data_IF_571869425461
#
_entry.id   IF_571869425461
#
_cell.length_a   1.000
_cell.length_b   1.000
_cell.length_c   1.000
_cell.angle_alpha   90.00
_cell.angle_beta   90.00
_cell.angle_gamma   90.00
#
_symmetry.space_group_name_H-M   'P 1'
#
loop_
_entity.id
_entity.type
_entity.pdbx_description
1 polymer ?
#
# COMPACT_ATOMS: atom_id res chain seq x y z
N UNK A 1 -26.98 24.71 -31.06
CA UNK A 1 -25.12 24.76 -31.48
C UNK A 1 -24.78 23.16 -31.73
N UNK A 2 -25.00 22.79 -32.91
CA UNK A 2 -24.55 21.77 -33.64
C UNK A 2 -22.57 21.24 -33.80
N UNK A 3 -22.91 19.72 -33.28
CA UNK A 3 -21.42 19.21 -32.98
C UNK A 3 -20.80 18.33 -33.96
N UNK A 4 -20.19 18.73 -35.22
CA UNK A 4 -19.71 17.92 -35.79
C UNK A 4 -18.89 16.76 -35.58
N UNK A 5 -19.21 15.70 -36.45
CA UNK A 5 -18.88 14.35 -36.54
C UNK A 5 -17.43 14.61 -36.91
N UNK A 6 -16.05 13.79 -36.32
CA UNK A 6 -14.44 14.07 -36.91
C UNK A 6 -14.75 12.35 -37.00
N UNK A 7 -13.78 12.04 -38.06
CA UNK A 7 -13.57 10.83 -38.37
C UNK A 7 -12.65 9.70 -36.95
N UNK A 8 -12.30 8.21 -36.96
CA UNK A 8 -11.23 8.11 -35.89
C UNK A 8 -10.12 7.94 -37.17
N UNK A 9 -9.23 8.07 -36.23
CA UNK A 9 -7.65 8.06 -36.32
C UNK A 9 -7.19 6.14 -36.53
N UNK A 10 -6.46 6.35 -37.69
CA UNK A 10 -6.11 5.28 -37.79
C UNK A 10 -4.41 4.91 -37.62
N UNK A 11 -3.74 4.42 -36.58
CA UNK A 11 -2.08 4.42 -36.63
C UNK A 11 -1.67 4.32 -37.87
N UNK A 12 -0.95 4.68 -38.56
CA UNK A 12 0.17 4.32 -38.95
C UNK A 12 1.12 3.48 -38.91
N UNK A 13 1.50 2.68 -39.21
CA UNK A 13 2.54 1.06 -39.36
C UNK A 13 4.01 2.17 -38.67
N UNK A 14 4.59 2.09 -38.36
CA UNK A 14 6.02 3.14 -38.23
C UNK A 14 7.11 1.96 -39.10
N UNK A 15 7.41 2.23 -39.85
CA UNK A 15 8.74 2.17 -40.81
C UNK A 15 9.84 1.76 -39.90
N UNK A 16 10.37 0.80 -41.00
CA UNK A 16 11.81 0.61 -40.29
C UNK A 16 13.04 1.20 -40.31
N UNK A 17 13.95 1.01 -39.44
CA UNK A 17 15.24 2.10 -38.93
C UNK A 17 16.25 1.17 -39.79
N UNK A 18 16.46 1.30 -40.71
CA UNK A 18 17.90 0.99 -41.16
C UNK A 18 19.30 1.40 -40.51
N UNK A 19 19.73 0.15 -39.99
CA UNK A 19 21.19 -0.04 -39.65
C UNK A 19 22.04 0.63 -40.38
N UNK A 20 23.09 1.81 -40.10
CA UNK A 20 24.12 1.93 -40.97
C UNK A 20 24.82 2.55 -39.99
N UNK A 21 25.57 2.57 -39.21
CA UNK A 21 26.43 3.51 -38.19
C UNK A 21 28.00 2.26 -38.54
N UNK A 22 28.78 2.68 -39.67
CA UNK A 22 30.16 2.33 -39.60
C UNK A 22 30.96 3.26 -39.08
N UNK A 23 31.70 3.09 -37.84
CA UNK A 23 32.86 3.79 -37.16
C UNK A 23 33.83 2.46 -36.60
N UNK A 24 35.07 2.76 -37.17
CA UNK A 24 36.01 2.03 -36.57
C UNK A 24 36.44 2.71 -35.02
N UNK A 25 36.73 1.69 -34.04
CA UNK A 25 38.28 1.95 -33.17
C UNK A 25 38.18 1.01 -32.14
N UNK A 26 39.42 0.69 -32.57
CA UNK A 26 40.68 -0.21 -31.75
C UNK A 26 40.39 -0.65 -29.95
N UNK A 27 40.01 -2.05 -30.69
CA UNK A 27 40.22 -2.94 -29.01
C UNK A 27 41.60 -2.98 -28.74
N UNK A 28 42.50 -2.78 -27.46
CA UNK A 28 43.17 -2.68 -27.22
C UNK A 28 43.82 -4.19 -26.58
N UNK A 29 44.49 -4.81 -27.22
CA UNK A 29 44.76 -6.30 -26.95
C UNK A 29 45.72 -6.23 -25.22
N UNK A 30 45.16 -6.40 -24.33
CA UNK A 30 46.43 -7.07 -23.26
C UNK A 30 46.63 -8.48 -23.32
N UNK A 31 47.87 -8.25 -23.47
CA UNK A 31 48.93 -9.59 -23.75
C UNK A 31 49.34 -9.75 -22.23
N UNK A 32 49.06 -11.05 -21.57
CA UNK A 32 49.89 -11.97 -20.92
C UNK A 32 51.07 -12.23 -20.33
N UNK A 33 52.26 -11.59 -20.05
CA UNK A 33 53.33 -12.22 -19.64
C UNK A 33 53.94 -13.50 -19.33
N UNK A 34 54.32 -14.87 -19.87
CA UNK A 34 54.64 -16.16 -19.59
C UNK A 34 56.09 -15.59 -19.14
N UNK A 35 56.44 -16.01 -17.42
CA UNK A 35 57.83 -16.31 -17.25
C UNK A 35 57.61 -17.60 -16.78
N UNK A 36 59.01 -17.99 -18.03
CA UNK A 36 59.32 -19.23 -17.69
C UNK A 36 60.42 -19.03 -16.84
N UNK A 37 60.46 -20.00 -15.84
CA UNK A 37 61.37 -20.50 -14.99
C UNK A 37 62.43 -21.62 -14.93
N UNK A 38 63.09 -22.28 -15.52
CA UNK A 38 63.78 -22.93 -15.73
C UNK A 38 64.68 -23.92 -14.44
N UNK A 39 64.72 -24.88 -13.74
CA UNK A 39 65.24 -25.33 -12.78
C UNK A 39 64.84 -27.10 -12.59
N UNK A 40 65.85 -27.86 -13.04
CA UNK A 40 66.50 -28.52 -12.88
C UNK A 40 66.25 -29.81 -12.10
N UNK A 41 66.08 -31.06 -12.70
CA UNK A 41 66.07 -32.52 -12.31
C UNK A 41 67.02 -32.84 -11.14
N UNK A 42 66.17 -33.82 -10.19
CA UNK A 42 67.39 -34.17 -9.66
C UNK A 42 66.64 -36.04 -9.34
N UNK A 43 67.07 -36.69 -10.07
CA UNK A 43 66.19 -37.96 -9.79
C UNK A 43 67.28 -39.22 -8.64
N UNK A 44 66.14 -39.40 -7.65
CA UNK A 44 66.09 -40.19 -6.71
C UNK A 44 65.86 -41.82 -7.17
N UNK A 45 66.23 -42.89 -6.77
CA UNK A 45 65.81 -44.15 -7.03
C UNK A 45 65.17 -44.64 -5.98
N UNK A 46 63.99 -45.66 -6.03
CA UNK A 46 63.75 -46.93 -5.48
C UNK A 46 63.55 -47.20 -3.51
N UNK A 47 62.60 -47.38 -3.33
CA UNK A 47 61.83 -48.18 -1.98
C UNK A 47 60.53 -48.80 -2.64
N UNK A 48 60.37 -49.82 -2.78
CA UNK A 48 59.39 -50.50 -2.77
C UNK A 48 58.71 -50.91 -1.01
N UNK A 49 57.94 -50.22 -0.71
CA UNK A 49 57.20 -51.32 0.85
C UNK A 49 55.48 -51.03 0.83
N UNK A 50 55.12 -52.31 0.25
CA UNK A 50 53.88 -52.69 0.25
C UNK A 50 53.42 -52.29 1.96
N UNK A 51 52.69 -51.52 1.87
CA UNK A 51 51.89 -51.25 3.00
C UNK A 51 50.64 -51.40 2.60
N UNK A 52 49.72 -52.17 3.20
CA UNK A 52 47.95 -52.32 2.99
C UNK A 52 47.59 -51.41 4.14
N UNK A 53 47.22 -50.57 3.66
CA UNK A 53 45.88 -49.73 4.37
C UNK A 53 44.67 -49.63 3.90
N UNK A 54 44.05 -50.40 4.46
CA UNK A 54 42.65 -50.80 5.46
C UNK A 54 42.01 -49.22 5.46
N UNK A 55 41.42 -48.69 4.53
CA UNK A 55 40.53 -47.89 3.91
C UNK A 55 39.30 -48.03 4.95
N UNK A 56 39.06 -47.74 6.34
CA UNK A 56 37.73 -47.47 6.72
C UNK A 56 36.91 -46.72 6.39
N UNK A 57 36.14 -46.92 5.85
CA UNK A 57 35.36 -45.73 5.00
C UNK A 57 34.40 -45.41 6.05
N UNK A 58 34.79 -44.53 6.25
CA UNK A 58 33.64 -43.34 7.35
C UNK A 58 32.48 -42.41 6.70
N UNK A 59 30.91 -43.07 7.24
CA UNK A 59 30.48 -42.73 6.54
C UNK A 59 30.30 -41.14 6.74
N UNK A 60 30.31 -40.56 5.67
CA UNK A 60 30.22 -38.98 5.59
C UNK A 60 29.17 -38.54 5.94
N UNK A 61 28.71 -38.15 7.02
CA UNK A 61 27.30 -37.24 7.22
C UNK A 61 26.95 -36.25 6.72
N UNK A 62 26.20 -36.25 5.63
CA UNK A 62 25.83 -35.30 4.88
C UNK A 62 25.32 -34.10 5.82
N UNK A 63 25.34 -33.21 5.61
CA UNK A 63 25.11 -31.88 6.42
C UNK A 63 23.45 -31.68 6.29
N UNK A 64 22.75 -32.46 7.49
CA UNK A 64 21.41 -32.01 7.21
C UNK A 64 21.13 -30.77 6.69
N UNK A 65 20.17 -30.88 6.03
CA UNK A 65 19.73 -29.77 4.86
C UNK A 65 19.01 -29.08 5.91
N UNK A 66 19.48 -27.96 6.74
CA UNK A 66 18.41 -26.62 7.13
C UNK A 66 16.96 -26.58 6.57
N UNK A 67 15.62 -27.10 6.40
CA UNK A 67 14.88 -26.85 5.50
C UNK A 67 14.40 -25.67 6.13
N UNK A 68 14.37 -24.04 5.42
CA UNK A 68 13.69 -23.56 5.97
C UNK A 68 12.76 -23.02 6.74
N UNK A 69 12.48 -22.56 8.28
CA UNK A 69 11.46 -22.97 8.71
C UNK A 69 10.31 -22.03 8.05
N UNK A 70 9.14 -22.50 7.58
CA UNK A 70 7.78 -22.42 7.30
C UNK A 70 7.62 -20.56 7.62
N UNK A 71 7.55 -19.88 6.98
CA UNK A 71 7.61 -18.65 7.25
C UNK A 71 6.32 -18.43 8.55
N UNK A 72 6.79 -17.60 9.54
CA UNK A 72 6.09 -17.64 11.06
C UNK A 72 4.78 -16.32 10.63
N UNK A 73 3.60 -17.33 10.53
CA UNK A 73 1.99 -16.80 10.17
C UNK A 73 1.60 -15.39 11.16
N UNK A 74 1.57 -13.96 10.39
CA UNK A 74 1.28 -13.33 11.04
C UNK A 74 -0.63 -13.73 12.06
N UNK A 75 -0.45 -13.03 13.29
CA UNK A 75 -1.92 -12.51 13.95
C UNK A 75 -2.24 -11.90 13.20
N UNK A 76 -1.62 -10.51 13.16
CA UNK A 76 -2.78 -9.48 12.71
C UNK A 76 -2.21 -8.89 11.65
N UNK A 77 -2.65 -8.23 10.88
CA UNK A 77 -2.15 -7.19 9.68
C UNK A 77 -2.37 -5.92 9.59
N UNK A 78 -1.75 -5.07 9.44
CA UNK A 78 -2.15 -3.57 9.65
C UNK A 78 -1.77 -2.91 8.18
N UNK A 79 -2.53 -2.38 7.47
CA UNK A 79 -2.41 -2.01 6.33
C UNK A 79 -2.32 -0.39 6.58
N UNK A 80 -1.71 0.32 6.48
CA UNK A 80 -1.40 1.69 6.09
C UNK A 80 -1.63 1.91 4.76
N UNK A 81 -2.88 3.00 4.53
CA UNK A 81 -2.89 3.51 3.17
C UNK A 81 -2.81 5.07 2.87
N UNK A 82 -1.71 5.66 2.03
CA UNK A 82 -1.54 7.03 1.70
C UNK A 82 -2.13 7.37 0.45
N UNK A 83 -3.85 7.17 0.78
CA UNK A 83 -4.25 7.77 -0.81
C UNK A 83 -3.58 8.84 -1.11
N UNK A 84 -3.11 8.67 -2.41
CA UNK A 84 -2.62 9.50 -3.66
C UNK A 84 -1.15 9.94 -3.08
N UNK A 85 -0.96 8.82 -2.53
CA UNK A 85 0.80 8.79 -1.80
C UNK A 85 1.59 8.02 -2.91
N UNK A 86 1.82 8.74 -3.80
CA UNK A 86 2.65 8.72 -5.07
C UNK A 86 4.55 8.74 -4.24
N UNK A 87 5.56 8.05 -5.07
CA UNK A 87 6.94 8.14 -4.93
C UNK A 87 7.29 9.23 -4.29
N UNK A 88 6.83 10.61 -5.74
CA UNK A 88 7.53 11.37 -5.45
C UNK A 88 6.77 12.24 -4.19
N UNK A 89 5.73 12.47 -3.79
CA UNK A 89 4.86 12.68 -2.61
C UNK A 89 5.82 12.16 -1.66
N UNK A 90 5.95 11.13 -0.96
CA UNK A 90 6.73 10.17 0.11
C UNK A 90 7.98 10.90 -0.36
N UNK A 91 8.87 10.77 -1.11
CA UNK A 91 10.00 11.34 -1.22
C UNK A 91 10.21 13.30 -0.61
N UNK A 92 9.42 13.95 -1.47
CA UNK A 92 9.00 15.06 -1.32
C UNK A 92 8.89 15.41 0.59
N UNK A 93 8.39 14.82 1.03
CA UNK A 93 7.36 14.74 2.11
C UNK A 93 8.94 14.77 3.41
N UNK A 94 9.41 13.89 3.16
CA UNK A 94 10.90 13.57 3.79
C UNK A 94 11.93 14.50 3.64
N UNK A 95 12.41 15.17 2.86
CA UNK A 95 12.94 16.07 2.02
C UNK A 95 12.48 17.63 3.16
N UNK A 96 11.35 17.73 2.64
CA UNK A 96 10.73 18.99 3.49
C UNK A 96 10.99 18.87 5.31
N UNK A 97 10.52 17.50 6.18
CA UNK A 97 10.91 17.16 6.74
C UNK A 97 12.44 17.06 7.61
N UNK A 98 13.49 16.87 6.86
CA UNK A 98 14.55 16.38 7.63
C UNK A 98 15.75 16.85 6.33
N UNK A 99 15.45 17.58 6.00
CA UNK A 99 16.24 17.78 4.77
C UNK A 99 17.64 17.13 3.89
N UNK A 100 16.99 15.74 4.13
CA UNK A 100 17.97 14.80 3.41
C UNK A 100 16.95 13.57 2.78
N UNK A 101 17.38 13.08 2.00
CA UNK A 101 16.35 11.79 1.25
C UNK A 101 16.31 10.53 2.26
N UNK A 102 15.65 9.90 1.69
CA UNK A 102 15.26 8.67 1.85
C UNK A 102 14.75 8.90 4.03
N UNK A 103 14.55 9.61 4.37
CA UNK A 103 14.56 9.94 5.66
C UNK A 103 12.97 9.88 6.60
N UNK A 104 12.52 9.24 5.89
CA UNK A 104 11.20 8.65 6.67
C UNK A 104 11.37 7.17 6.88
N UNK A 105 10.65 7.05 8.13
CA UNK A 105 10.67 5.73 8.71
C UNK A 105 9.99 4.22 7.28
N UNK A 106 9.18 4.72 7.09
CA UNK A 106 8.45 4.10 5.67
C UNK A 106 9.56 3.48 4.72
N UNK A 107 10.64 4.79 4.26
CA UNK A 107 11.69 4.02 3.16
C UNK A 107 13.21 3.20 4.12
N UNK A 108 12.71 3.03 5.39
CA UNK A 108 13.68 2.21 6.00
C UNK A 108 12.96 1.02 6.44
N UNK A 109 11.57 0.64 6.01
CA UNK A 109 11.05 -0.79 6.02
C UNK A 109 12.04 -1.92 5.33
N UNK A 110 12.21 -3.21 5.64
CA UNK A 110 12.91 -3.73 5.00
C UNK A 110 12.52 -4.33 4.54
N UNK A 111 11.55 -4.94 3.65
CA UNK A 111 10.69 -4.95 2.37
C UNK A 111 9.92 -3.91 1.39
N UNK A 112 10.82 -3.93 0.32
CA UNK A 112 9.59 -2.37 -0.89
C UNK A 112 9.36 -3.35 -2.22
N UNK A 113 9.10 -2.70 -2.41
CA UNK A 113 7.93 -3.34 -3.76
C UNK A 113 7.75 -1.98 -4.24
N UNK A 114 7.51 -1.97 -5.88
CA UNK A 114 6.75 -1.30 -6.61
C UNK A 114 4.93 -2.09 -6.94
N UNK A 115 3.97 -0.99 -7.01
CA UNK A 115 2.63 -1.77 -7.36
C UNK A 115 2.23 -0.96 -8.64
N UNK A 116 1.65 -1.56 -9.05
CA UNK A 116 0.36 -0.87 -10.68
C UNK A 116 -0.26 -0.66 -9.90
N UNK A 117 -1.16 0.39 -10.24
CA UNK A 117 -2.10 1.33 -10.23
C UNK A 117 -3.48 1.48 -10.86
N UNK A 118 -2.98 0.58 -12.09
CA UNK A 118 -4.07 0.68 -12.92
C UNK A 118 -5.27 0.10 -12.45
N UNK A 119 -6.95 0.44 -13.11
CA UNK A 119 -7.96 0.05 -13.08
C UNK A 119 -8.12 -1.20 -14.17
N UNK A 120 -9.30 -1.73 -13.99
CA UNK A 120 -9.76 -2.68 -15.22
C UNK A 120 -9.97 -1.65 -16.43
N UNK A 121 -10.53 -0.93 -16.32
CA UNK A 121 -10.40 0.36 -17.66
C UNK A 121 -9.61 1.09 -17.78
N UNK A 122 -9.25 1.76 -17.02
CA UNK A 122 -8.39 2.56 -16.86
C UNK A 122 -6.48 2.55 -16.66
N UNK A 123 -5.36 3.67 -17.30
CA UNK A 123 -4.53 3.28 -16.67
C UNK A 123 -4.26 4.08 -15.92
N UNK A 124 -5.23 5.32 -15.10
CA UNK A 124 -5.11 6.00 -14.24
C UNK A 124 -6.59 5.98 -13.30
N UNK A 125 -6.16 4.92 -12.39
CA UNK A 125 -7.11 4.79 -11.26
C UNK A 125 -7.54 5.84 -10.52
N UNK A 126 -8.61 5.48 -10.05
CA UNK A 126 -9.41 6.40 -8.96
C UNK A 126 -9.29 5.36 -7.58
N UNK A 127 -9.40 6.05 -6.06
CA UNK A 127 -9.23 5.21 -5.19
C UNK A 127 -10.00 3.90 -5.03
N UNK A 128 -11.61 4.01 -5.61
CA UNK A 128 -12.18 2.85 -5.59
C UNK A 128 -12.23 1.63 -6.52
N UNK A 129 -11.55 2.18 -7.25
CA UNK A 129 -11.00 0.62 -8.16
C UNK A 129 -9.52 0.23 -7.40
N UNK A 130 -8.54 1.61 -7.53
CA UNK A 130 -7.32 1.11 -6.55
C UNK A 130 -7.83 0.19 -5.12
N UNK A 131 -8.14 0.36 -4.36
CA UNK A 131 -8.46 -0.33 -3.57
C UNK A 131 -9.20 -1.14 -3.33
N UNK A 132 -10.31 -1.40 -3.97
CA UNK A 132 -10.73 -2.72 -4.56
C UNK A 132 -9.56 -3.65 -4.99
N UNK A 133 -8.78 -3.36 -5.85
CA UNK A 133 -7.69 -4.31 -6.06
C UNK A 133 -7.41 -4.90 -4.89
N UNK A 134 -6.73 -3.45 -4.15
CA UNK A 134 -5.68 -4.28 -2.62
C UNK A 134 -6.75 -5.20 -1.89
N UNK A 135 -7.96 -4.88 -1.70
CA UNK A 135 -8.54 -5.46 -0.75
C UNK A 135 -9.14 -7.06 -1.24
N UNK A 136 -9.15 -6.89 -2.53
CA UNK A 136 -10.37 -8.29 -3.15
C UNK A 136 -9.26 -9.12 -3.82
N UNK A 137 -8.13 -8.72 -4.24
CA UNK A 137 -7.00 -9.16 -5.49
C UNK A 137 -7.91 -8.98 -6.59
N UNK A 138 -8.88 -8.37 -6.84
CA UNK A 138 -9.74 -8.03 -8.13
C UNK A 138 -9.20 -7.11 -8.70
N UNK A 139 -9.27 -6.85 -10.04
CA UNK A 139 -9.42 -5.35 -10.68
C UNK A 139 -10.58 -5.09 -11.07
N UNK A 140 -11.19 -3.98 -10.66
CA UNK A 140 -12.61 -3.56 -11.07
C UNK A 140 -12.45 -2.27 -11.91
N UNK A 141 -13.55 -1.76 -12.85
CA UNK A 141 -13.65 -0.30 -13.36
C UNK A 141 -13.68 0.72 -12.55
N UNK A 142 -13.10 1.68 -13.02
CA UNK A 142 -13.12 3.04 -12.21
C UNK A 142 -14.33 3.11 -11.38
N UNK A 143 -14.52 4.16 -10.29
CA UNK A 143 -15.38 4.65 -9.50
C UNK A 143 -16.28 2.78 -8.97
N UNK A 144 -15.58 1.94 -9.05
CA UNK A 144 -16.61 0.34 -8.11
C UNK A 144 -15.96 0.52 -6.79
N UNK A 145 -16.42 -0.27 -5.98
CA UNK A 145 -16.16 -0.60 -4.40
C UNK A 145 -16.62 -1.60 -4.31
N UNK A 146 -15.36 -2.61 -4.26
CA UNK A 146 -15.45 -3.89 -3.64
C UNK A 146 -16.29 -4.68 -4.41
N UNK A 147 -16.68 -4.43 -5.82
CA UNK A 147 -17.58 -4.88 -7.00
C UNK A 147 -16.84 -5.10 -8.36
N UNK A 148 -17.12 -6.08 -8.88
CA UNK A 148 -16.58 -6.04 -10.13
C UNK A 148 -17.79 -6.12 -11.74
N UNK A 149 -17.18 -5.87 -12.72
CA UNK A 149 -17.87 -5.96 -13.99
C UNK A 149 -19.42 -7.05 -13.61
N UNK A 150 -20.56 -7.29 -13.47
CA UNK A 150 -21.01 -8.94 -13.89
C UNK A 150 -20.73 -9.30 -14.99
N UNK A 151 -21.09 -10.49 -15.07
CA UNK A 151 -20.36 -11.57 -16.00
C UNK A 151 -22.10 -10.83 -17.69
N UNK A 152 -22.87 -11.10 -17.09
CA UNK A 152 -24.14 -10.64 -17.88
C UNK A 152 -24.15 -9.54 -18.50
N UNK A 153 -23.13 -8.70 -18.01
CA UNK A 153 -23.19 -6.54 -19.05
C UNK A 153 -23.70 -6.42 -18.03
N UNK A 154 -25.00 -6.18 -17.41
CA UNK A 154 -25.40 -5.11 -16.51
C UNK A 154 -25.40 -5.44 -15.09
N UNK A 155 -24.71 -4.32 -14.18
CA UNK A 155 -25.07 -4.30 -12.77
C UNK A 155 -23.34 -4.89 -12.59
N UNK A 156 -22.99 -5.67 -11.29
CA UNK A 156 -22.33 -5.48 -9.95
C UNK A 156 -22.30 -7.13 -10.00
N UNK A 157 -20.83 -8.00 -9.12
CA UNK A 157 -21.02 -8.84 -8.88
C UNK A 157 -20.24 -8.24 -7.54
N UNK A 158 -20.27 -8.77 -5.83
CA UNK A 158 -19.92 -8.66 -5.10
C UNK A 158 -18.42 -9.35 -4.79
N UNK A 159 -17.01 -8.44 -4.23
CA UNK A 159 -16.19 -9.60 -4.48
C UNK A 159 -15.93 -9.81 -2.71
N UNK A 160 -15.56 -10.80 -1.78
CA UNK A 160 -15.13 -10.80 -0.39
C UNK A 160 -14.30 -10.30 -0.62
N UNK A 161 -14.27 -9.30 0.93
CA UNK A 161 -12.90 -8.49 0.98
C UNK A 161 -11.99 -9.12 2.13
N UNK A 162 -10.48 -8.90 2.12
CA UNK A 162 -9.78 -9.36 3.30
C UNK A 162 -10.51 -9.27 4.39
N UNK A 163 -10.91 -8.36 4.91
CA UNK A 163 -11.28 -7.37 5.88
C UNK A 163 -12.58 -8.56 6.20
N UNK A 164 -13.49 -8.70 5.37
CA UNK A 164 -14.53 -9.95 5.54
C UNK A 164 -14.07 -11.22 5.85
N UNK A 165 -12.78 -11.66 5.15
CA UNK A 165 -12.40 -12.77 5.52
C UNK A 165 -11.97 -12.80 6.48
N UNK A 166 -11.17 -11.88 7.76
CA UNK A 166 -11.13 -12.00 8.88
C UNK A 166 -12.15 -11.94 9.73
N UNK A 167 -13.01 -11.70 9.50
CA UNK A 167 -14.36 -12.00 10.38
C UNK A 167 -15.12 -12.98 10.41
N UNK A 168 -14.83 -13.62 9.39
CA UNK A 168 -15.44 -14.96 8.91
C UNK A 168 -14.69 -16.11 9.49
N UNK A 169 -13.10 -15.31 9.66
CA UNK A 169 -12.11 -16.43 10.95
C UNK A 169 -12.12 -15.95 12.36
N UNK A 170 -13.43 -14.97 12.90
CA UNK A 170 -13.75 -14.65 13.86
C UNK A 170 -12.11 -13.84 14.81
N UNK A 171 -11.47 -12.96 13.77
CA UNK A 171 -10.98 -11.89 13.63
C UNK A 171 -11.38 -10.30 14.27
N UNK A 172 -11.26 -9.77 15.19
CA UNK A 172 -11.21 -8.28 15.19
C UNK A 172 -10.98 -7.82 14.23
N UNK A 173 -11.83 -6.69 13.76
CA UNK A 173 -11.41 -5.58 12.31
C UNK A 173 -11.84 -4.27 12.46
N UNK A 174 -10.62 -3.25 12.39
CA UNK A 174 -10.89 -1.98 12.25
C UNK A 174 -10.77 -1.13 10.84
N UNK A 175 -11.01 -0.02 10.83
CA UNK A 175 -10.93 0.88 9.60
C UNK A 175 -11.35 2.22 10.28
N UNK A 176 -9.95 2.91 10.02
CA UNK A 176 -9.39 4.40 10.31
C UNK A 176 -9.12 5.35 9.63
N UNK A 177 -9.77 6.33 9.06
CA UNK A 177 -9.76 7.13 8.39
C UNK A 177 -10.03 8.66 8.11
N UNK A 178 -8.84 9.62 8.29
CA UNK A 178 -8.96 11.13 8.05
C UNK A 178 -10.02 11.88 6.89
N UNK A 179 -10.47 10.93 6.01
CA UNK A 179 -11.44 10.54 4.92
C UNK A 179 -13.36 10.86 5.56
N UNK A 180 -14.12 10.62 4.61
CA UNK A 180 -15.41 10.32 5.26
C UNK A 180 -15.51 8.72 4.96
N UNK A 181 -15.79 8.10 6.41
CA UNK A 181 -16.15 6.80 6.24
C UNK A 181 -17.04 5.78 5.72
N UNK A 182 -17.45 6.69 4.87
CA UNK A 182 -18.34 6.01 3.59
C UNK A 182 -17.79 6.29 2.19
N UNK A 183 -16.31 7.04 1.99
CA UNK A 183 -15.60 7.58 0.92
C UNK A 183 -15.22 5.83 0.60
N UNK A 184 -14.70 5.81 -0.80
CA UNK A 184 -14.39 5.01 -1.69
C UNK A 184 -13.28 4.17 -0.82
N UNK A 185 -12.11 4.61 -0.51
CA UNK A 185 -10.96 3.57 0.20
C UNK A 185 -11.52 2.94 1.87
N UNK A 186 -12.04 3.94 2.57
CA UNK A 186 -12.70 2.81 4.10
C UNK A 186 -13.98 2.12 3.68
N UNK A 187 -14.65 2.31 2.45
CA UNK A 187 -16.18 1.93 1.97
C UNK A 187 -15.46 0.46 1.62
N UNK A 188 -14.47 0.65 0.42
CA UNK A 188 -13.87 -0.79 -0.17
C UNK A 188 -13.72 -2.29 1.13
N UNK A 189 -13.07 -1.88 1.87
CA UNK A 189 -12.95 -2.29 3.36
C UNK A 189 -14.24 -3.33 3.55
N UNK A 190 -15.69 -2.79 3.26
CA UNK A 190 -16.50 -3.56 4.04
C UNK A 190 -18.07 -3.11 2.70
N UNK A 191 -18.07 -2.56 2.23
CA UNK A 191 -19.16 -2.29 1.27
C UNK A 191 -19.06 -2.83 -0.46
N UNK A 192 -20.21 -3.04 -1.01
CA UNK A 192 -19.84 -3.68 -2.64
C UNK A 192 -20.90 -2.81 -3.39
N UNK A 193 -20.57 -1.64 -4.01
CA UNK A 193 -21.37 -1.31 -4.57
C UNK A 193 -20.89 -0.79 -6.07
N UNK A 194 -21.58 -0.54 -7.12
CA UNK A 194 -21.56 -0.35 -8.46
C UNK A 194 -20.60 1.15 -8.97
N UNK A 195 -21.22 2.39 -7.67
CA UNK A 195 -20.55 3.44 -8.05
C UNK A 195 -20.06 3.84 -6.45
N UNK A 196 -18.85 4.55 -6.36
CA UNK A 196 -18.36 4.86 -4.59
C UNK A 196 -19.35 6.06 -4.62
N UNK A 197 -20.22 6.97 -5.34
CA UNK A 197 -20.93 7.92 -4.82
C UNK A 197 -22.32 7.66 -4.02
N UNK A 198 -22.30 5.95 -4.40
CA UNK A 198 -23.60 5.24 -3.43
C UNK A 198 -23.29 5.38 -2.41
N UNK A 199 -23.41 6.58 -1.37
CA UNK A 199 -23.17 7.06 -0.17
C UNK A 199 -24.29 6.35 0.85
N UNK A 200 -25.54 6.22 0.27
CA UNK A 200 -26.36 5.44 0.80
C UNK A 200 -26.79 3.95 1.23
N UNK A 201 -26.47 3.36 0.09
CA UNK A 201 -26.04 1.88 0.02
C UNK A 201 -24.53 1.72 1.06
N UNK A 202 -23.92 2.80 0.84
CA UNK A 202 -22.47 2.21 1.96
C UNK A 202 -22.95 2.41 3.50
N UNK A 203 -23.82 3.45 3.41
CA UNK A 203 -24.27 3.37 5.08
C UNK A 203 -25.14 2.21 5.30
N UNK A 204 -26.10 1.86 4.84
CA UNK A 204 -26.77 0.33 4.47
C UNK A 204 -26.34 -0.78 4.92
N UNK A 205 -24.96 -1.25 4.55
CA UNK A 205 -23.69 -2.42 4.14
C UNK A 205 -23.15 -2.36 5.43
N UNK A 206 -22.54 -1.08 5.53
CA UNK A 206 -21.73 -0.76 7.06
C UNK A 206 -22.64 -1.24 8.29
N UNK A 207 -23.67 -1.34 8.53
CA UNK A 207 -24.67 -1.71 9.45
C UNK A 207 -25.38 -2.70 8.85
N UNK A 208 -25.70 -3.76 8.16
CA UNK A 208 -25.68 -4.53 7.57
C UNK A 208 -24.83 -5.40 6.55
N UNK A 209 -23.87 -5.91 6.54
CA UNK A 209 -22.50 -6.65 6.06
C UNK A 209 -23.67 -7.45 5.06
N UNK A 210 -22.67 -7.32 3.73
CA UNK A 210 -22.90 -9.12 2.81
C UNK A 210 -22.65 -9.92 3.06
N UNK A 211 -20.83 -10.10 3.38
CA UNK A 211 -20.03 -11.17 3.92
C UNK A 211 -19.86 -11.02 5.43
N UNK A 212 -19.52 -11.50 6.12
CA UNK A 212 -19.22 -11.66 7.57
C UNK A 212 -20.08 -10.94 8.08
N UNK A 213 -19.63 -10.63 9.61
CA UNK A 213 -20.48 -9.93 11.06
C UNK A 213 -20.37 -8.52 11.40
N UNK A 214 -19.61 -7.48 10.28
CA UNK A 214 -19.57 -6.26 10.46
C UNK A 214 -18.49 -5.82 10.97
N UNK A 215 -17.67 -4.75 10.41
CA UNK A 215 -16.42 -4.11 10.78
C UNK A 215 -16.58 -3.29 12.43
N UNK A 216 -15.57 -4.09 13.19
CA UNK A 216 -15.98 -3.38 15.06
C UNK A 216 -15.48 -2.26 15.47
N UNK A 217 -14.34 -1.50 14.91
CA UNK A 217 -13.92 -0.49 14.93
C UNK A 217 -14.38 0.57 13.35
N UNK A 218 -14.84 1.70 13.71
CA UNK A 218 -15.44 2.57 12.85
C UNK A 218 -15.05 3.95 12.88
N UNK A 219 -13.79 4.90 12.63
CA UNK A 219 -13.30 5.90 13.15
C UNK A 219 -12.92 6.62 11.43
N UNK A 220 -13.72 7.79 11.33
CA UNK A 220 -13.53 8.92 10.26
C UNK A 220 -14.51 9.72 10.60
N UNK A 221 -14.22 10.45 9.34
CA UNK A 221 -15.60 12.02 9.17
C UNK A 221 -16.90 11.19 8.80
N UNK A 222 -18.11 12.04 8.84
CA UNK A 222 -19.06 12.07 7.73
C UNK A 222 -20.24 12.07 8.96
N UNK A 223 -20.30 12.42 9.91
CA UNK A 223 -21.39 12.49 11.12
C UNK A 223 -22.86 13.15 10.25
N UNK A 224 -22.65 14.66 10.15
CA UNK A 224 -23.69 15.03 8.82
C UNK A 224 -24.08 13.80 7.92
N UNK A 225 -22.98 13.55 6.94
CA UNK A 225 -23.85 12.84 6.24
C UNK A 225 -24.62 11.36 6.31
N UNK A 226 -24.00 10.44 8.01
CA UNK A 226 -24.88 9.42 8.41
C UNK A 226 -26.19 9.84 8.78
N UNK A 227 -26.56 10.84 9.78
CA UNK A 227 -27.30 11.55 10.09
C UNK A 227 -28.32 12.01 8.96
N UNK A 228 -28.02 12.43 7.86
CA UNK A 228 -28.73 12.57 6.50
C UNK A 228 -29.01 11.39 6.08
N UNK A 229 -28.61 10.58 5.69
CA UNK A 229 -28.70 9.08 5.47
C UNK A 229 -29.87 8.33 6.14
N UNK A 230 -29.67 8.23 7.45
CA UNK A 230 -30.45 7.29 8.05
C UNK A 230 -31.71 8.48 8.40
N UNK A 231 -31.56 9.79 8.70
CA UNK A 231 -32.95 10.38 8.89
C UNK A 231 -33.90 9.93 7.19
N UNK A 232 -33.49 10.55 6.43
CA UNK A 232 -34.01 10.12 4.95
C UNK A 232 -34.87 8.66 4.77
N UNK A 233 -34.39 7.67 6.06
CA UNK A 233 -34.90 6.23 6.03
C UNK A 233 -35.94 5.94 7.04
N UNK A 234 -36.28 7.19 8.21
CA UNK A 234 -37.23 7.37 8.77
C UNK A 234 -36.56 7.17 9.94
N UNK A 235 -34.95 6.86 10.57
CA UNK A 235 -34.56 6.98 11.77
C UNK A 235 -33.19 7.58 12.08
N UNK A 236 -32.88 7.48 13.63
CA UNK A 236 -31.89 8.59 13.62
C UNK A 236 -30.21 7.81 13.28
N UNK A 237 -29.20 8.45 12.86
CA UNK A 237 -27.52 7.50 13.43
C UNK A 237 -27.79 6.68 15.19
N UNK A 238 -27.56 7.52 16.06
CA UNK A 238 -27.30 6.85 16.81
C UNK A 238 -28.58 5.77 17.08
N UNK A 239 -29.80 5.69 16.75
CA UNK A 239 -30.69 4.37 16.95
C UNK A 239 -30.11 3.48 16.12
N UNK A 240 -30.13 3.71 14.28
CA UNK A 240 -29.52 2.56 13.39
C UNK A 240 -28.41 1.87 13.90
N UNK A 241 -26.90 2.97 14.51
CA UNK A 241 -25.62 2.22 14.86
C UNK A 241 -25.98 1.30 16.10
N UNK A 242 -26.48 1.78 17.29
CA UNK A 242 -27.39 1.11 18.24
C UNK A 242 -27.71 -0.51 18.47
N UNK A 243 -28.96 -0.29 17.23
CA UNK A 243 -29.54 -1.34 16.45
C UNK A 243 -28.53 -2.94 15.97
N UNK A 244 -27.59 -2.08 15.67
CA UNK A 244 -26.41 -2.89 14.69
C UNK A 244 -25.35 -3.25 15.56
N UNK A 245 -25.51 -2.79 17.09
CA UNK A 245 -24.98 -3.23 17.82
C UNK A 245 -23.53 -2.15 18.05
N UNK A 246 -23.41 -1.16 17.95
CA UNK A 246 -21.76 -0.10 17.97
C UNK A 246 -22.38 0.49 18.82
N UNK A 247 -21.28 1.14 19.92
CA UNK A 247 -21.41 2.46 20.80
C UNK A 247 -21.27 3.26 19.57
N UNK A 248 -22.29 4.42 19.31
CA UNK A 248 -21.54 6.12 18.48
C UNK A 248 -21.86 6.47 18.60
N UNK A 249 -20.70 7.89 18.18
CA UNK A 249 -20.37 9.54 18.48
C UNK A 249 -19.37 9.66 17.81
N UNK A 250 -19.09 10.82 18.27
CA UNK A 250 -17.71 11.85 18.11
C UNK A 250 -16.87 11.35 19.06
N UNK A 251 -16.82 10.74 19.94
CA UNK A 251 -16.22 11.47 21.48
C UNK A 251 -15.07 9.73 21.27
N UNK A 252 -13.88 9.90 21.21
CA UNK A 252 -12.61 9.04 21.24
C UNK A 252 -12.92 8.34 22.07
N UNK A 253 -13.68 8.70 23.62
CA UNK A 253 -13.76 7.99 24.50
C UNK A 253 -14.47 6.27 24.82
N UNK A 254 -15.24 6.39 23.41
CA UNK A 254 -15.90 5.40 23.06
C UNK A 254 -15.13 3.87 22.99
N UNK A 255 -13.79 4.05 22.53
CA UNK A 255 -12.68 3.45 22.18
C UNK A 255 -12.44 2.57 23.16
N UNK A 256 -12.88 3.31 24.13
CA UNK A 256 -12.05 3.00 25.94
C UNK A 256 -12.78 1.28 25.85
N UNK A 257 -14.31 0.85 26.00
CA UNK A 257 -14.71 -0.08 26.26
C UNK A 257 -14.79 -1.00 24.92
N UNK A 258 -14.74 -2.30 25.52
CA UNK A 258 -14.61 -3.27 24.83
C UNK A 258 -16.22 -3.28 23.77
N UNK A 259 -15.99 -4.07 23.03
CA UNK A 259 -17.13 -4.12 21.41
C UNK A 259 -17.25 -3.09 20.53
N UNK A 260 -18.21 -3.20 19.73
CA UNK A 260 -18.45 -2.66 18.86
C UNK A 260 -18.62 -0.41 18.67
N UNK A 261 -17.40 0.25 18.08
CA UNK A 261 -18.10 1.65 18.09
C UNK A 261 -17.72 2.52 16.87
N UNK A 262 -18.17 2.85 16.70
CA UNK A 262 -18.16 3.79 15.52
C UNK A 262 -17.87 5.25 15.71
N UNK A 263 -16.79 6.04 15.70
CA UNK A 263 -16.73 7.17 15.93
C UNK A 263 -16.59 8.10 14.82
N UNK A 264 -17.74 8.76 14.45
CA UNK A 264 -17.83 9.86 13.49
C UNK A 264 -17.63 11.32 13.55
N UNK A 265 -16.97 11.81 12.96
CA UNK A 265 -16.71 13.39 13.04
C UNK A 265 -17.05 14.16 11.75
N UNK A 266 -17.43 15.48 11.77
CA UNK A 266 -17.12 16.56 10.83
C UNK A 266 -15.78 17.25 10.87
N UNK A 267 -14.89 17.15 11.69
CA UNK A 267 -13.70 17.83 11.40
C UNK A 267 -12.68 17.26 11.81
N UNK A 268 -11.63 17.45 11.76
CA UNK A 268 -10.23 16.80 11.88
C UNK A 268 -10.06 16.65 13.00
N UNK A 269 -8.82 15.26 13.24
CA UNK A 269 -8.85 14.42 14.78
C UNK A 269 -7.21 13.88 14.29
N UNK A 270 -6.51 14.05 15.71
CA UNK A 270 -5.26 13.38 15.52
C UNK A 270 -5.34 12.22 15.15
N UNK A 271 -4.56 11.49 14.22
CA UNK A 271 -4.24 10.24 13.97
C UNK A 271 -3.83 9.45 14.93
N UNK A 272 -3.10 9.48 15.25
CA UNK A 272 -2.23 8.55 16.37
C UNK A 272 -2.92 8.49 17.64
N UNK A 273 -3.39 9.19 18.12
CA UNK A 273 -4.09 8.64 19.35
C UNK A 273 -5.19 7.96 19.14
N UNK A 274 -5.91 8.12 17.50
CA UNK A 274 -7.25 7.10 17.42
C UNK A 274 -6.60 5.97 16.89
N UNK A 275 -5.83 5.44 15.90
CA UNK A 275 -5.31 4.30 15.76
C UNK A 275 -4.59 3.78 16.81
N UNK A 276 -3.81 4.21 18.14
CA UNK A 276 -3.08 3.30 18.85
C UNK A 276 -4.68 2.95 20.06
N UNK A 277 -5.64 3.74 19.97
CA UNK A 277 -6.77 3.39 20.88
C UNK A 277 -7.20 2.13 19.98
N UNK A 278 -7.37 1.86 18.88
CA UNK A 278 -7.74 0.85 17.98
C UNK A 278 -7.21 0.06 18.08
N UNK A 279 -5.93 -0.28 17.59
CA UNK A 279 -4.96 -1.08 17.76
C UNK A 279 -5.07 -1.69 19.35
N UNK A 280 -4.79 -1.10 20.80
CA UNK A 280 -5.39 -1.55 21.85
C UNK A 280 -6.81 -2.02 21.71
N UNK A 281 -7.79 -2.05 21.14
CA UNK A 281 -9.01 -2.49 21.24
C UNK A 281 -8.93 -3.74 20.43
N UNK A 282 -8.91 -4.11 19.21
CA UNK A 282 -8.68 -4.81 18.20
C UNK A 282 -7.78 -6.14 19.21
N UNK A 283 -6.48 -5.49 19.58
CA UNK A 283 -5.77 -6.64 20.52
C UNK A 283 -6.52 -7.61 21.57
N UNK A 284 -7.41 -7.21 22.29
CA UNK A 284 -8.19 -7.52 22.70
C UNK A 284 -8.64 -9.44 22.42
N UNK A 285 -8.39 -9.06 20.97
CA UNK A 285 -8.61 -10.39 20.62
C UNK A 285 -8.10 -11.94 20.30
N UNK A 286 -8.08 -12.74 20.93
CA UNK A 286 -6.68 -13.94 21.31
C UNK A 286 -6.56 -14.26 19.76
N UNK A 287 -7.54 -14.56 19.14
CA UNK A 287 -7.24 -14.62 17.25
C UNK A 287 -6.49 -13.61 16.66
N UNK A 288 -6.46 -12.40 17.06
CA UNK A 288 -5.95 -11.45 16.13
C UNK A 288 -6.62 -10.73 15.50
N UNK A 289 -6.43 -9.78 14.30
CA UNK A 289 -7.09 -8.33 13.88
C UNK A 289 -6.77 -8.09 12.47
N UNK A 290 -7.61 -7.60 11.79
CA UNK A 290 -6.96 -6.50 10.95
C UNK A 290 -7.72 -5.16 10.28
N UNK A 291 -6.65 -4.54 10.46
CA UNK A 291 -6.79 -3.31 10.58
C UNK A 291 -6.36 -2.34 9.33
N UNK A 292 -7.44 -1.15 8.78
CA UNK A 292 -7.00 -0.58 7.98
C UNK A 292 -6.98 0.76 7.97
N UNK A 293 -5.75 1.89 7.76
CA UNK A 293 -5.66 2.95 8.20
C UNK A 293 -5.46 3.86 7.29
N UNK A 294 -6.49 4.72 6.84
CA UNK A 294 -6.01 5.53 5.42
C UNK A 294 -5.75 6.59 5.85
N UNK A 295 -5.01 8.00 5.61
CA UNK A 295 -4.56 9.03 5.53
C UNK A 295 -4.29 9.54 3.96
N UNK A 296 -5.46 10.61 3.83
CA UNK A 296 -5.12 11.32 2.78
C UNK A 296 -4.08 12.35 2.46
N UNK A 297 -3.33 12.08 1.03
CA UNK A 297 -2.03 12.67 1.14
C UNK A 297 -2.52 13.34 -0.24
N UNK A 298 -3.57 13.41 -1.29
CA UNK A 298 -3.85 14.39 -2.25
C UNK A 298 -3.18 15.93 -2.01
N UNK A 299 -2.45 15.79 -2.51
CA UNK A 299 -1.53 17.41 -2.88
C UNK A 299 -2.23 18.22 -3.59
N UNK A 300 -3.27 18.48 -4.04
CA UNK A 300 -4.29 19.42 -4.29
C UNK A 300 -4.34 20.97 -3.70
N UNK A 301 -4.10 20.57 -1.95
CA UNK A 301 -3.64 21.38 -0.92
C UNK A 301 -2.12 20.55 -0.38
N UNK A 302 -1.26 21.07 -1.31
CA UNK A 302 0.13 20.54 -1.29
C UNK A 302 0.69 20.44 -0.09
N UNK A 303 0.25 21.63 0.76
CA UNK A 303 1.16 21.39 2.86
C UNK A 303 0.03 20.48 3.59
N UNK A 304 -0.94 20.68 3.12
CA UNK A 304 -1.76 19.68 4.07
C UNK A 304 -1.10 18.16 3.62
N UNK A 305 -1.45 17.59 1.92
CA UNK A 305 -0.94 16.39 1.72
C UNK A 305 0.40 16.46 1.93
N UNK A 306 1.61 16.61 1.70
CA UNK A 306 2.59 16.35 2.62
C UNK A 306 2.87 16.59 3.93
N UNK A 307 2.14 17.36 4.75
CA UNK A 307 1.92 16.57 6.12
C UNK A 307 1.42 15.73 6.81
N UNK A 308 0.64 15.34 5.93
CA UNK A 308 0.05 13.95 6.24
C UNK A 308 0.70 13.02 5.76
N UNK A 309 1.92 12.99 4.97
CA UNK A 309 2.61 12.30 4.85
C UNK A 309 3.38 11.82 5.91
N UNK A 310 3.81 12.75 6.72
CA UNK A 310 5.10 12.67 7.25
C UNK A 310 4.06 12.81 9.22
N UNK A 311 3.06 12.73 9.08
CA UNK A 311 1.74 11.92 9.96
C UNK A 311 1.78 10.60 9.99
N UNK A 312 1.72 10.06 8.99
CA UNK A 312 1.32 8.53 8.68
C UNK A 312 2.95 8.19 8.52
N UNK A 313 3.82 8.43 8.60
CA UNK A 313 5.30 8.00 8.65
C UNK A 313 5.27 7.43 10.31
N UNK A 314 5.60 8.40 11.03
CA UNK A 314 5.22 9.09 12.25
C UNK A 314 4.42 7.93 12.82
N UNK A 315 2.89 7.55 12.51
CA UNK A 315 1.86 7.17 13.15
C UNK A 315 2.30 5.73 12.63
N UNK A 316 3.20 5.39 11.63
CA UNK A 316 3.58 3.35 11.18
C UNK A 316 4.44 3.55 12.50
N UNK A 317 5.62 4.01 12.74
CA UNK A 317 7.08 4.33 13.16
C UNK A 317 6.21 4.14 14.85
N UNK A 318 5.24 4.38 15.41
CA UNK A 318 4.97 4.22 16.56
C UNK A 318 3.80 2.81 16.79
N UNK A 319 2.87 2.57 16.12
CA UNK A 319 2.44 1.33 15.67
C UNK A 319 3.14 0.33 15.58
N UNK A 320 4.33 0.93 15.22
CA UNK A 320 5.12 -0.91 14.63
C UNK A 320 5.40 -1.42 16.14
N UNK A 321 6.27 0.00 17.13
CA UNK A 321 6.40 -0.67 18.67
C UNK A 321 5.45 -0.84 19.55
N UNK A 322 4.30 -1.32 19.40
CA UNK A 322 3.02 -1.33 20.37
C UNK A 322 2.50 -2.56 19.36
N UNK A 323 2.20 -2.57 18.14
CA UNK A 323 1.82 -3.85 17.49
C UNK A 323 2.17 -5.17 17.46
N UNK A 324 3.82 -5.65 18.08
CA UNK A 324 3.99 -6.76 18.50
C UNK A 324 4.36 -7.44 17.55
N UNK A 325 5.71 -8.03 17.28
CA UNK A 325 6.10 -9.00 16.31
C UNK A 325 5.61 -9.93 15.24
N UNK A 326 4.48 -10.31 15.82
CA UNK A 326 3.19 -10.84 15.28
C UNK A 326 2.49 -10.32 14.30
N UNK A 327 2.61 -9.24 13.82
CA UNK A 327 1.86 -8.37 13.11
C UNK A 327 2.89 -7.75 12.07
N UNK A 328 1.82 -8.29 10.74
CA UNK A 328 2.24 -7.72 9.41
C UNK A 328 1.83 -6.06 9.63
N UNK A 329 2.92 -5.49 9.16
CA UNK A 329 2.25 -4.25 8.50
C UNK A 329 3.19 -3.49 7.15
N UNK A 330 2.19 -3.45 6.52
CA UNK A 330 2.03 -3.19 5.12
C UNK A 330 1.72 -1.17 5.08
N UNK A 331 2.84 -0.73 4.10
CA UNK A 331 2.12 0.79 3.75
C UNK A 331 2.07 0.86 1.95
N UNK A 332 1.26 1.32 1.96
CA UNK A 332 1.31 1.63 -0.04
C UNK A 332 0.36 3.02 -0.02
N UNK A 333 0.63 2.95 -1.36
CA UNK A 333 -1.27 4.08 -1.86
C UNK A 333 -1.92 3.15 -2.94
N UNK A 334 -3.22 3.49 -2.97
CA UNK A 334 -3.86 3.04 -4.23
C UNK A 334 -3.59 3.58 -5.34
N UNK A 335 -3.24 5.08 -5.27
CA UNK A 335 -2.76 5.47 -6.87
C UNK A 335 -2.07 6.79 -6.18
N UNK A 336 -1.28 7.48 -7.15
CA UNK A 336 -0.46 8.69 -7.47
C UNK A 336 -0.84 9.62 -7.35
N UNK A 337 -0.44 10.65 -7.04
CA UNK A 337 -0.84 12.42 -7.84
C UNK A 337 0.32 13.20 -8.08
N UNK A 338 -0.13 14.15 -9.20
CA UNK A 338 1.10 15.02 -10.27
C UNK A 338 1.93 15.91 -9.51
N UNK A 339 2.43 15.06 -8.21
CA UNK A 339 3.94 16.15 -7.26
C UNK A 339 5.26 16.29 -8.15
N UNK A 340 5.89 16.41 -8.72
CA UNK A 340 7.15 16.74 -9.18
C UNK A 340 8.00 17.62 -8.63
N UNK A 341 9.25 16.88 -7.89
CA UNK A 341 10.55 17.75 -7.07
C UNK A 341 11.25 18.35 -8.73
N UNK A 342 11.30 19.61 -9.01
CA UNK A 342 11.85 20.04 -10.00
C UNK A 342 13.00 20.93 -9.00
N UNK A 343 13.42 21.45 -8.44
CA UNK A 343 14.86 22.05 -7.70
C UNK A 343 15.00 21.66 -6.46
N UNK A 344 15.81 23.08 -5.74
CA UNK A 344 16.06 22.83 -4.79
C UNK A 344 17.63 22.54 -4.69
N UNK A 345 18.27 23.20 -3.53
CA UNK A 345 19.47 22.90 -3.32
C UNK A 345 19.89 22.99 -2.31
N UNK A 346 20.86 21.40 -1.97
CA UNK A 346 21.54 20.86 -0.60
C UNK A 346 22.09 21.96 0.41
N UNK A 347 22.02 21.71 1.54
CA UNK A 347 22.36 22.65 2.26
C UNK A 347 21.75 23.52 2.42
N UNK A 348 20.80 24.06 2.40
CA UNK A 348 19.57 24.56 2.58
C UNK A 348 18.30 24.12 3.06
N UNK A 349 17.96 24.52 3.50
CA UNK A 349 16.13 24.01 3.74
C UNK A 349 15.15 23.71 2.56
N UNK A 350 14.74 22.90 2.16
CA UNK A 350 13.81 22.54 1.26
C UNK A 350 12.86 23.27 1.45
N UNK A 351 11.94 23.03 3.10
CA UNK A 351 10.91 24.19 3.07
C UNK A 351 10.42 25.67 3.01
N UNK A 352 12.09 25.73 3.49
CA UNK A 352 12.35 27.28 3.20
C UNK A 352 12.72 27.58 1.72
N UNK A 353 12.93 27.28 0.81
CA UNK A 353 13.23 26.93 -0.36
C UNK A 353 11.78 27.14 -1.39
N UNK A 354 10.90 26.03 -1.01
CA UNK A 354 9.81 25.76 -1.44
C UNK A 354 8.79 27.08 -0.69
N UNK A 355 8.97 27.61 0.50
CA UNK A 355 8.06 28.95 0.32
C UNK A 355 8.75 30.25 0.01
N UNK A 356 9.97 30.53 -0.43
CA UNK A 356 10.25 31.93 -1.01
C UNK A 356 9.69 31.83 -2.51
N UNK A 357 10.00 31.12 -3.35
CA UNK A 357 9.37 30.32 -4.44
C UNK A 357 7.83 30.53 -4.43
N UNK A 358 7.65 30.29 -3.45
CA UNK A 358 5.72 30.13 -3.55
C UNK A 358 5.32 31.88 -2.84
N UNK A 359 6.46 32.18 -2.53
CA UNK A 359 6.17 33.90 -1.94
C UNK A 359 6.45 34.89 -3.17
N UNK A 360 6.91 34.26 -4.75
CA UNK A 360 7.15 35.07 -5.89
C UNK A 360 5.49 35.46 -6.71
N UNK A 361 5.97 36.51 -6.91
CA UNK A 361 4.57 37.06 -7.69
C UNK A 361 4.19 36.10 -8.77
N UNK A 362 2.92 35.65 -9.16
CA UNK A 362 2.61 34.86 -10.04
C UNK A 362 3.11 33.41 -9.91
N UNK A 363 3.44 33.23 -9.44
CA UNK A 363 3.98 31.70 -9.11
C UNK A 363 2.86 30.52 -8.34
N UNK A 364 2.38 30.44 -8.74
CA UNK A 364 1.21 29.04 -8.56
C UNK A 364 1.46 27.76 -7.82
N UNK A 365 1.09 26.76 -7.27
CA UNK A 365 1.86 25.20 -6.99
C UNK A 365 2.33 24.68 -8.39
N UNK A 366 1.80 24.59 -9.21
CA UNK A 366 1.48 24.33 -10.54
C UNK A 366 2.97 24.98 -11.43
N UNK A 367 3.54 25.90 -10.88
CA UNK A 367 4.31 26.49 -11.37
C UNK A 367 5.50 27.10 -10.47
N UNK A 368 5.56 26.36 -9.29
CA UNK A 368 6.72 26.56 -8.22
C UNK A 368 7.89 25.41 -8.80
N UNK A 369 9.01 26.07 -8.88
CA UNK A 369 10.30 25.82 -9.54
C UNK A 369 10.86 24.59 -8.28
N UNK A 370 10.34 24.50 -6.98
CA UNK A 370 11.16 23.26 -5.94
C UNK A 370 10.54 22.12 -6.16
N UNK A 371 8.88 22.48 -5.48
CA UNK A 371 7.59 21.22 -5.88
C UNK A 371 7.13 22.15 -6.43
N UNK A 372 6.08 21.20 -7.74
CA UNK A 372 5.19 21.72 -8.63
C UNK A 372 4.17 20.47 -8.51
N UNK A 373 2.93 21.43 -8.22
CA UNK A 373 1.95 20.36 -7.87
C UNK A 373 0.68 20.58 -9.18
N UNK A 374 0.15 19.62 -10.20
CA UNK A 374 -1.65 19.64 -10.90
C UNK A 374 -2.09 18.37 -10.62
N UNK A 375 -3.24 19.47 -10.30
CA UNK A 375 -4.35 18.77 -9.95
C UNK A 375 -4.57 18.06 -10.47
N UNK A 376 -4.60 15.84 -10.04
CA UNK A 376 -4.97 15.17 -10.87
C UNK A 376 -4.06 13.94 -10.41
N UNK A 377 -4.89 12.63 -10.30
CA UNK A 377 -3.91 11.78 -10.35
C UNK A 377 -3.73 11.03 -11.53
N UNK A 378 -2.23 10.64 -11.14
CA UNK A 378 -1.23 9.99 -12.31
C UNK A 378 -1.01 7.96 -11.86
N UNK A 379 -0.66 7.65 -12.98
CA UNK A 379 -0.62 6.62 -13.39
C UNK A 379 0.64 5.51 -13.48
N UNK A 380 1.43 6.37 -12.21
CA UNK A 380 3.06 5.33 -12.16
C UNK A 380 2.52 4.63 -11.21
N UNK A 381 3.73 3.80 -11.11
CA UNK A 381 3.90 2.45 -9.45
C UNK A 381 4.21 3.20 -8.12
N UNK A 382 3.59 2.77 -7.48
CA UNK A 382 3.76 3.18 -5.80
C UNK A 382 4.36 2.52 -5.18
N UNK A 383 4.39 2.74 -4.34
CA UNK A 383 5.66 2.59 -2.84
C UNK A 383 4.91 1.03 -2.09
N UNK A 384 5.26 -0.14 -1.81
CA UNK A 384 4.99 -0.90 -1.16
C UNK A 384 5.76 -1.29 -0.22
N UNK A 385 5.88 -0.98 1.26
CA UNK A 385 6.66 -1.09 2.06
C UNK A 385 6.30 -1.71 3.31
N UNK A 386 7.16 -3.01 3.59
CA UNK A 386 6.89 -4.03 4.80
C UNK A 386 7.39 -4.57 5.60
N UNK A 387 6.59 -4.78 6.95
CA UNK A 387 7.37 -5.32 8.12
C UNK A 387 6.93 -6.38 8.53
N UNK A 388 7.18 -7.36 9.26
CA UNK A 388 6.79 -8.03 10.16
C UNK A 388 6.85 -9.60 9.09
N UNK A 389 6.19 -10.65 9.73
CA UNK A 389 5.82 -12.19 8.81
C UNK A 389 4.99 -12.08 7.99
N UNK A 390 5.61 -12.40 6.80
CA UNK A 390 5.04 -12.29 5.39
C UNK A 390 5.85 -11.08 4.29
N UNK A 391 6.00 -10.53 5.32
CA UNK A 391 7.10 -8.93 4.60
C UNK A 391 7.71 -9.62 3.27
N UNK A 392 8.36 -10.81 3.59
CA UNK A 392 9.73 -11.42 2.89
C UNK A 392 8.74 -11.49 1.33
N UNK A 393 7.59 -11.30 1.21
CA UNK A 393 6.40 -11.52 -0.06
C UNK A 393 6.64 -10.35 -1.35
N UNK A 394 7.00 -8.93 -0.32
CA UNK A 394 7.11 -7.61 -0.83
C UNK A 394 8.27 -7.39 -1.71
N UNK A 395 8.55 -7.27 -2.78
CA UNK A 395 9.60 -7.16 -3.62
C UNK A 395 9.02 -7.19 -4.97
N UNK A 396 10.21 -6.44 -5.54
CA UNK A 396 10.28 -5.75 -6.97
C UNK A 396 8.87 -5.36 -7.51
N UNK A 397 8.42 -5.59 -8.78
CA UNK A 397 7.09 -4.84 -9.42
C UNK A 397 6.21 -6.00 -9.62
N UNK A 398 4.97 -5.23 -8.77
CA UNK A 398 4.01 -6.22 -8.59
C UNK A 398 2.47 -5.66 -9.02
N UNK A 399 1.55 -6.44 -9.62
CA UNK A 399 0.63 -5.73 -9.65
C UNK A 399 -0.20 -5.59 -8.23
N UNK A 400 -1.20 -3.97 -8.10
CA UNK A 400 -1.92 -4.19 -6.74
C UNK A 400 -2.97 -5.20 -5.88
N UNK A 401 -3.13 -6.05 -7.01
CA UNK A 401 -3.99 -7.49 -6.63
C UNK A 401 -3.09 -8.61 -5.49
N UNK A 402 -1.82 -8.50 -5.44
CA UNK A 402 -0.95 -9.20 -5.44
C UNK A 402 -1.02 -8.93 -4.04
N UNK A 403 -1.35 -7.62 -4.08
CA UNK A 403 -1.33 -7.51 -1.92
C UNK A 403 -2.43 -8.14 -1.06
N UNK A 404 -3.22 -8.21 -1.56
CA UNK A 404 -4.74 -9.47 -1.34
C UNK A 404 -3.74 -10.60 -0.87
N UNK A 405 -3.19 -11.15 -1.84
CA UNK A 405 -2.60 -12.68 -1.94
C UNK A 405 -1.35 -12.43 -0.73
N UNK A 406 -0.81 -11.58 -0.42
CA UNK A 406 0.28 -11.23 0.71
C UNK A 406 -0.24 -11.61 1.64
N UNK A 407 -1.51 -10.67 2.07
CA UNK A 407 -2.17 -10.68 3.57
C UNK A 407 -2.72 -11.87 3.78
N UNK A 408 -3.57 -12.24 2.84
CA UNK A 408 -4.04 -13.34 2.95
C UNK A 408 -3.09 -14.54 3.20
N UNK A 409 -2.18 -14.53 2.88
CA UNK A 409 -1.44 -15.94 3.16
C UNK A 409 -0.53 -15.59 4.04
N UNK A 410 -0.06 -14.45 4.90
CA UNK A 410 0.28 -13.94 6.44
C UNK A 410 -0.75 -14.50 7.06
N UNK A 411 -1.66 -14.14 7.12
CA UNK A 411 -3.03 -14.82 8.21
C UNK A 411 -3.16 -15.78 8.03
N UNK A 412 -2.48 -16.74 6.98
CA UNK A 412 -2.71 -18.21 7.20
C UNK A 412 -4.20 -18.52 6.31
N UNK A 413 -5.25 -17.36 5.46
CA UNK A 413 -6.32 -17.44 5.00
C UNK A 413 -6.27 -18.05 4.07
N UNK A 414 -7.23 -18.73 3.46
CA UNK A 414 -7.32 -19.08 1.89
C UNK A 414 -8.97 -18.79 1.59
N UNK A 415 -9.05 -18.34 -0.02
CA UNK A 415 -9.43 -18.09 -0.44
C UNK A 415 -10.78 -18.91 -0.94
N UNK A 416 -12.13 -18.13 -0.88
CA UNK A 416 -13.08 -19.28 -1.06
C UNK A 416 -13.04 -19.88 -2.76
N UNK A 417 -13.56 -21.11 -2.52
CA UNK A 417 -13.38 -22.10 -3.69
C UNK A 417 -14.28 -21.28 -4.97
#
# INVERSE_FOLDING_TARGET
VTYSCRTPFVPQALGHIDDRVTGNDQVGTITTNQLRGRGKSRRVRTGLSLACLLAAALPTLAPAQVRPAAPAKARNVILFLGDAGGVSTISAAGILANDRPQSLFIQSMPHVALSDTSSLNRWVTDSGAGMTAIMTGHKTNSAMVSAIPAASGDGVTPVKTLLEYAEQQGRSTGVVTNMKIWDATPAACYAHVGARKDKDEIFRQMLAPRFGDGVDILVGKGMADATASFAARGTTAPQAFAKAGYRFGDDPALLAEPGRAAILRDTDFAPLPAVEATVKQLARNPKGYFLMVEWDMHTDDSKAGLRHVIEMDDMIRRIKAVAGDDTLILFTADHSFALRMGGGERGKPLAAQYAAEAARPGVTDATNKVISVQDGHTGEEVIVAASGPGAEAVHGFMPNTRLFGIMMTALGFKPDA
#
